data_IF_625442588907
#
_entry.id   IF_625442588907
#
_cell.length_a   1.000
_cell.length_b   1.000
_cell.length_c   1.000
_cell.angle_alpha   90.00
_cell.angle_beta   90.00
_cell.angle_gamma   90.00
#
_symmetry.space_group_name_H-M   'P 1'
#
loop_
_entity.id
_entity.type
_entity.pdbx_description
1 polymer ?
#
# COMPACT_ATOMS: atom_id res chain seq x y z
N UNK A 1 -48.36 -6.78 -39.79
CA UNK A 1 -48.51 -6.65 -38.66
C UNK A 1 -47.19 -5.77 -38.25
N UNK A 2 -47.31 -4.43 -37.32
CA UNK A 2 -46.73 -3.68 -36.67
C UNK A 2 -45.71 -4.10 -35.81
N UNK A 3 -46.07 -5.19 -35.29
CA UNK A 3 -45.21 -5.68 -33.80
C UNK A 3 -44.04 -6.86 -34.65
N UNK A 4 -43.88 -7.30 -35.74
CA UNK A 4 -42.35 -7.63 -36.60
C UNK A 4 -41.45 -7.03 -36.54
N UNK A 5 -41.78 -5.41 -36.83
CA UNK A 5 -40.82 -4.63 -37.64
C UNK A 5 -39.96 -3.78 -36.04
N UNK A 6 -40.84 -4.17 -34.77
CA UNK A 6 -40.23 -3.50 -33.57
C UNK A 6 -39.20 -4.48 -33.22
N UNK A 7 -39.30 -5.93 -33.42
CA UNK A 7 -38.36 -6.63 -32.99
C UNK A 7 -36.90 -6.75 -33.44
N UNK A 8 -37.15 -5.83 -34.77
CA UNK A 8 -36.06 -6.25 -35.46
C UNK A 8 -35.43 -4.89 -35.78
N UNK A 9 -35.73 -3.16 -34.73
CA UNK A 9 -35.32 -2.32 -34.21
C UNK A 9 -34.81 -2.25 -33.00
N UNK A 10 -34.95 -3.40 -32.11
CA UNK A 10 -34.54 -3.36 -30.87
C UNK A 10 -33.45 -4.79 -31.31
N UNK A 11 -32.10 -4.67 -31.68
CA UNK A 11 -31.17 -5.27 -32.02
C UNK A 11 -31.23 -5.37 -30.59
N UNK A 12 -30.98 -7.01 -30.31
CA UNK A 12 -30.40 -7.76 -28.52
C UNK A 12 -28.94 -7.08 -28.78
N UNK A 13 -28.64 -6.03 -27.98
CA UNK A 13 -27.33 -5.58 -27.79
C UNK A 13 -26.96 -6.96 -27.21
N UNK A 14 -25.69 -7.44 -27.28
CA UNK A 14 -25.40 -8.46 -26.02
C UNK A 14 -25.54 -7.78 -24.90
N UNK A 15 -26.16 -8.19 -23.64
CA UNK A 15 -25.92 -7.47 -22.51
C UNK A 15 -24.72 -7.23 -22.10
N UNK A 16 -24.13 -6.41 -22.25
CA UNK A 16 -23.25 -5.77 -21.76
C UNK A 16 -22.49 -6.79 -20.49
N UNK A 17 -21.75 -7.51 -20.90
CA UNK A 17 -21.52 -8.60 -19.47
C UNK A 17 -20.86 -7.43 -18.40
N UNK A 18 -21.84 -7.01 -17.24
CA UNK A 18 -21.67 -5.88 -16.12
C UNK A 18 -20.53 -6.72 -15.85
N UNK A 19 -19.02 -5.97 -15.96
CA UNK A 19 -17.99 -6.49 -15.54
C UNK A 19 -18.61 -6.18 -13.57
N UNK A 20 -18.58 -7.38 -13.40
CA UNK A 20 -18.68 -7.91 -11.82
C UNK A 20 -18.14 -6.58 -11.01
N UNK A 21 -19.22 -6.10 -10.24
CA UNK A 21 -19.01 -4.70 -9.65
C UNK A 21 -17.51 -5.14 -8.16
N UNK A 22 -15.89 -5.03 -8.85
CA UNK A 22 -15.51 -5.73 -8.35
C UNK A 22 -15.48 -4.14 -7.13
N UNK A 23 -14.95 -5.02 -5.95
CA UNK A 23 -14.54 -4.07 -4.89
C UNK A 23 -12.96 -4.40 -5.03
N UNK A 24 -12.11 -3.25 -4.54
CA UNK A 24 -10.78 -3.32 -4.01
C UNK A 24 -11.16 -4.05 -2.98
N UNK A 25 -9.63 -5.20 -3.20
CA UNK A 25 -9.65 -5.75 -1.47
C UNK A 25 -8.35 -6.10 -1.81
N UNK A 26 -7.38 -6.27 -0.43
CA UNK A 26 -6.26 -7.26 -0.58
C UNK A 26 -6.33 -8.18 0.24
N UNK A 27 -7.63 -8.60 0.80
CA UNK A 27 -7.55 -10.06 1.45
C UNK A 27 -8.57 -11.16 0.87
N UNK A 28 -9.80 -10.44 -0.02
CA UNK A 28 -10.95 -11.55 -1.03
C UNK A 28 -10.60 -10.97 -2.40
N UNK A 29 -10.73 -12.21 -2.92
CA UNK A 29 -11.20 -12.29 -3.96
C UNK A 29 -12.11 -11.54 -4.86
N UNK A 30 -12.07 -11.39 -5.67
CA UNK A 30 -13.36 -10.20 -6.74
C UNK A 30 -14.76 -10.75 -6.45
N UNK A 31 -14.86 -12.21 -6.32
CA UNK A 31 -16.39 -12.22 -5.97
C UNK A 31 -16.54 -12.54 -4.45
N UNK A 32 -15.60 -12.71 -3.59
CA UNK A 32 -16.01 -12.44 -2.31
C UNK A 32 -16.07 -11.13 -2.04
N UNK A 33 -14.87 -10.51 -2.25
CA UNK A 33 -15.37 -9.38 -2.03
C UNK A 33 -16.37 -7.92 -2.36
N UNK A 34 -17.43 -8.66 -3.50
CA UNK A 34 -18.60 -7.93 -4.03
C UNK A 34 -19.43 -8.17 -3.10
N UNK A 35 -19.67 -9.48 -2.44
CA UNK A 35 -20.61 -9.71 -1.46
C UNK A 35 -20.05 -8.85 0.16
N UNK A 36 -18.99 -9.45 0.54
CA UNK A 36 -18.55 -8.08 1.97
C UNK A 36 -18.86 -6.62 2.13
N UNK A 37 -19.37 -6.41 2.52
CA UNK A 37 -19.82 -4.60 3.15
C UNK A 37 -19.02 -4.32 4.16
N UNK A 38 -18.74 -2.61 4.40
CA UNK A 38 -17.81 -2.20 4.76
C UNK A 38 -18.11 -2.89 6.51
N UNK A 39 -19.69 -3.03 6.61
CA UNK A 39 -19.52 -3.17 8.42
C UNK A 39 -19.10 -4.64 8.77
N UNK A 40 -18.75 -5.81 7.56
CA UNK A 40 -18.16 -6.55 8.14
C UNK A 40 -16.97 -6.51 8.18
N UNK A 41 -16.10 -5.91 7.70
CA UNK A 41 -14.81 -5.40 7.39
C UNK A 41 -14.34 -5.10 8.37
N UNK A 42 -15.21 -3.72 9.35
CA UNK A 42 -14.60 -3.22 10.71
C UNK A 42 -14.07 -4.39 11.33
N UNK A 43 -15.25 -5.42 12.08
CA UNK A 43 -14.91 -5.97 12.93
C UNK A 43 -13.21 -6.99 12.45
N UNK A 44 -13.44 -7.17 11.44
CA UNK A 44 -12.26 -8.21 10.82
C UNK A 44 -10.85 -7.57 11.47
N UNK A 45 -10.20 -6.19 10.80
CA UNK A 45 -9.76 -5.04 11.12
C UNK A 45 -9.56 -4.88 12.54
N UNK A 46 -10.64 -4.57 13.34
CA UNK A 46 -10.02 -4.64 14.72
C UNK A 46 -9.65 -5.65 15.44
N UNK A 47 -10.12 -6.92 15.07
CA UNK A 47 -8.96 -7.88 15.81
C UNK A 47 -7.87 -8.35 14.65
N UNK A 48 -7.23 -7.68 13.64
CA UNK A 48 -5.70 -7.42 13.14
C UNK A 48 -5.17 -6.37 13.96
N UNK A 49 -6.08 -5.23 14.54
CA UNK A 49 -5.33 -4.25 14.76
C UNK A 49 -4.92 -4.46 17.08
N UNK A 50 -6.25 -5.34 17.16
CA UNK A 50 -5.55 -5.96 18.54
C UNK A 50 -4.56 -6.63 19.05
N UNK A 51 -4.72 -7.73 17.65
CA UNK A 51 -3.26 -8.51 17.86
C UNK A 51 -2.28 -7.24 17.04
N UNK A 52 -2.16 -6.55 16.25
CA UNK A 52 -1.04 -5.81 15.78
C UNK A 52 -0.73 -4.56 17.59
N UNK A 53 -1.66 -4.68 18.24
CA UNK A 53 -1.28 -3.67 19.78
C UNK A 53 -0.52 -4.56 20.72
N UNK A 54 -0.82 -5.80 20.91
CA UNK A 54 0.05 -6.57 21.65
C UNK A 54 1.18 -7.02 20.92
N UNK A 55 1.68 -7.40 19.66
CA UNK A 55 2.75 -6.42 19.39
C UNK A 55 3.63 -4.96 19.25
N UNK A 56 2.98 -4.29 19.42
CA UNK A 56 3.77 -2.93 19.08
C UNK A 56 2.36 -2.23 19.46
N UNK A 57 2.42 -1.56 21.26
CA UNK A 57 1.34 -0.50 21.50
C UNK A 57 1.25 0.68 20.74
N UNK A 58 2.05 0.89 20.03
CA UNK A 58 1.31 1.82 19.70
C UNK A 58 0.59 1.91 18.23
N UNK A 59 0.22 0.90 18.19
CA UNK A 59 -1.20 0.97 17.10
C UNK A 59 -2.55 1.03 18.09
N UNK A 60 -2.30 1.17 19.58
CA UNK A 60 -3.74 1.34 20.28
C UNK A 60 -4.13 2.28 19.72
N UNK A 61 -3.28 3.76 19.90
CA UNK A 61 -4.23 4.87 19.68
C UNK A 61 -4.46 5.56 18.29
N UNK A 62 -4.79 4.27 17.29
CA UNK A 62 -5.59 4.10 16.08
C UNK A 62 -6.80 3.48 16.32
N UNK A 63 -7.23 2.23 17.24
CA UNK A 63 -8.39 1.95 17.43
C UNK A 63 -9.84 3.27 18.07
N UNK A 64 -9.45 4.39 18.17
CA UNK A 64 -10.16 5.68 18.71
C UNK A 64 -10.59 6.55 17.50
N UNK A 65 -9.39 6.40 16.17
CA UNK A 65 -9.58 7.22 15.42
C UNK A 65 -10.13 6.76 13.64
N UNK A 66 -9.04 5.58 13.22
CA UNK A 66 -9.31 5.01 12.03
C UNK A 66 -9.90 3.60 12.01
N UNK A 67 -10.15 3.14 13.41
CA UNK A 67 -10.82 2.03 13.33
C UNK A 67 -11.18 1.99 14.61
N UNK A 68 -12.61 3.36 14.38
CA UNK A 68 -13.42 3.50 15.59
C UNK A 68 -14.99 2.88 14.60
N UNK A 69 -15.77 2.92 15.39
CA UNK A 69 -17.42 2.61 15.10
C UNK A 69 -17.48 3.83 14.47
N UNK A 70 -17.54 5.25 14.72
CA UNK A 70 -17.89 6.37 13.76
C UNK A 70 -16.84 6.62 12.57
N UNK A 71 -16.05 5.64 12.21
CA UNK A 71 -14.96 6.02 11.06
C UNK A 71 -15.84 5.17 10.01
N UNK A 72 -17.33 4.16 10.51
CA UNK A 72 -18.03 3.58 8.76
C UNK A 72 -18.89 4.81 8.32
N UNK A 73 -19.01 6.18 8.99
CA UNK A 73 -19.96 7.11 7.92
C UNK A 73 -19.00 7.87 7.34
N UNK A 74 -17.05 8.11 7.81
CA UNK A 74 -16.58 9.21 7.08
C UNK A 74 -16.58 8.72 5.29
N UNK A 75 -16.99 9.59 4.47
CA UNK A 75 -17.61 9.57 3.50
C UNK A 75 -16.11 10.73 2.77
N UNK A 76 -15.28 10.25 2.40
CA UNK A 76 -13.70 11.30 2.02
C UNK A 76 -14.06 11.92 0.89
N UNK A 77 -14.93 11.72 -0.23
CA UNK A 77 -14.73 12.09 -1.17
C UNK A 77 -16.05 13.46 -0.70
N UNK A 78 -16.65 13.64 0.45
CA UNK A 78 -17.68 14.61 0.60
C UNK A 78 -16.99 15.49 1.62
N UNK A 79 -15.91 14.63 2.38
CA UNK A 79 -15.64 15.85 3.39
C UNK A 79 -14.43 16.91 2.31
N UNK A 80 -14.34 18.21 3.02
CA UNK A 80 -13.41 19.52 2.85
C UNK A 80 -11.61 18.75 2.77
N UNK A 81 -11.21 20.15 2.07
CA UNK A 81 -10.19 19.94 1.82
C UNK A 81 -9.01 19.60 2.94
N UNK A 82 -9.31 20.35 4.17
CA UNK A 82 -8.71 20.36 5.27
C UNK A 82 -8.88 18.85 6.61
N UNK A 83 -10.17 18.55 6.38
CA UNK A 83 -10.41 17.21 6.79
C UNK A 83 -9.71 16.04 6.52
N UNK A 84 -9.66 16.06 4.63
CA UNK A 84 -9.16 15.05 3.98
C UNK A 84 -7.23 15.30 4.20
N UNK A 85 -7.13 16.21 4.71
CA UNK A 85 -5.26 16.39 4.79
C UNK A 85 -4.72 15.76 6.48
N UNK A 86 -5.45 15.92 7.53
CA UNK A 86 -5.76 15.70 8.53
C UNK A 86 -6.00 14.11 8.46
N UNK A 87 -6.92 13.52 7.42
CA UNK A 87 -7.09 12.65 7.77
C UNK A 87 -5.97 11.14 6.57
N UNK A 88 -4.98 12.10 5.84
CA UNK A 88 -3.96 11.78 5.15
C UNK A 88 -2.64 11.63 6.32
N UNK A 89 -2.60 12.77 7.02
CA UNK A 89 -1.80 12.78 8.38
C UNK A 89 -1.63 11.52 8.96
N UNK A 90 -2.98 11.43 9.61
CA UNK A 90 -3.27 9.67 10.39
C UNK A 90 -2.78 8.67 9.52
N UNK A 91 -3.25 8.39 8.19
CA UNK A 91 -2.96 7.52 7.36
C UNK A 91 -1.85 7.13 6.79
N UNK A 92 -0.94 8.33 6.60
CA UNK A 92 0.52 8.34 6.14
C UNK A 92 1.35 7.62 7.38
N UNK A 93 0.76 8.30 8.95
CA UNK A 93 1.74 7.94 10.16
C UNK A 93 1.13 6.30 10.63
N UNK A 94 -0.03 5.74 10.38
CA UNK A 94 -0.32 4.86 10.76
C UNK A 94 0.66 3.44 9.23
N UNK A 95 0.49 3.43 7.80
CA UNK A 95 0.99 3.01 6.89
C UNK A 95 3.00 3.33 7.27
N UNK A 96 3.02 4.44 8.10
CA UNK A 96 4.44 4.05 8.10
C UNK A 96 4.69 2.80 9.41
N UNK A 97 3.95 2.92 10.35
CA UNK A 97 4.32 1.99 11.29
C UNK A 97 3.96 0.84 11.07
N UNK A 98 2.90 0.36 10.23
CA UNK A 98 2.48 -0.76 9.19
C UNK A 98 3.41 -1.42 8.35
N UNK A 99 4.48 -0.52 7.91
CA UNK A 99 5.58 -1.15 7.16
C UNK A 99 6.51 -2.19 7.67
N UNK A 100 6.84 -1.78 8.99
CA UNK A 100 7.35 -3.04 10.04
C UNK A 100 6.87 -4.00 10.32
N UNK A 101 5.53 -4.26 10.02
CA UNK A 101 4.41 -5.38 10.06
C UNK A 101 3.65 -6.02 9.10
N UNK A 102 4.02 -5.65 7.93
CA UNK A 102 2.99 -5.83 6.46
C UNK A 102 3.28 -7.58 6.27
N UNK A 103 3.96 -8.07 6.42
CA UNK A 103 4.12 -9.88 6.31
C UNK A 103 3.06 -10.41 7.51
N UNK A 104 2.40 -10.00 8.43
CA UNK A 104 1.20 -10.21 9.33
C UNK A 104 0.01 -10.22 8.62
N UNK A 105 -0.72 -11.45 9.06
CA UNK A 105 -1.84 -11.44 8.13
C UNK A 105 -2.45 -10.54 8.88
N UNK A 106 -2.36 -9.89 10.27
CA UNK A 106 -3.39 -9.02 11.07
C UNK A 106 -2.85 -7.29 10.17
N UNK A 107 -1.93 -7.34 9.83
CA UNK A 107 -1.80 -5.89 8.76
C UNK A 107 -2.29 -6.01 7.59
N UNK A 108 -2.52 -6.71 7.01
CA UNK A 108 -3.62 -7.00 6.17
C UNK A 108 -5.37 -7.03 5.96
N UNK A 109 -5.44 -7.72 7.29
CA UNK A 109 -6.67 -7.36 8.25
C UNK A 109 -6.97 -5.91 8.01
N UNK A 110 -6.52 -5.23 8.83
CA UNK A 110 -6.00 -3.43 9.21
C UNK A 110 -5.98 -2.84 7.63
N UNK A 111 -5.23 -3.19 7.10
CA UNK A 111 -5.07 -2.56 5.79
C UNK A 111 -6.69 -2.55 4.59
N UNK A 112 -7.35 -3.98 4.70
CA UNK A 112 -8.64 -3.89 4.01
C UNK A 112 -9.28 -3.35 4.28
N UNK A 113 -9.66 -2.26 5.43
CA UNK A 113 -10.53 -1.72 5.94
C UNK A 113 -10.37 -0.31 5.16
N UNK A 114 -8.66 0.27 5.70
CA UNK A 114 -8.16 1.37 5.16
C UNK A 114 -8.24 1.60 3.19
N UNK A 115 -8.13 0.47 2.73
CA UNK A 115 -8.33 0.42 0.77
C UNK A 115 -9.82 0.61 1.13
N UNK A 116 -10.81 0.21 1.94
CA UNK A 116 -12.36 -0.08 1.83
C UNK A 116 -13.13 1.32 1.93
N UNK A 117 -12.10 1.94 2.86
CA UNK A 117 -12.87 3.07 3.86
C UNK A 117 -12.49 3.88 3.32
N UNK A 118 -11.51 4.25 3.18
CA UNK A 118 -10.23 5.30 3.30
C UNK A 118 -9.76 5.88 1.43
N UNK A 119 -9.71 4.65 0.67
CA UNK A 119 -9.08 4.68 -0.54
C UNK A 119 -7.75 4.99 -0.58
N UNK A 120 -7.01 4.50 0.64
CA UNK A 120 -5.82 4.98 0.43
C UNK A 120 -4.98 4.60 -0.98
N UNK A 121 -5.36 3.31 -1.59
CA UNK A 121 -5.10 2.89 -3.21
C UNK A 121 -5.23 4.21 -3.86
N UNK A 122 -5.94 5.39 -3.88
CA UNK A 122 -6.53 6.27 -4.63
C UNK A 122 -5.58 7.25 -4.18
N UNK A 123 -6.19 7.87 -2.54
CA UNK A 123 -5.32 9.10 -2.01
C UNK A 123 -3.88 9.38 -1.36
N UNK A 124 -3.86 7.58 -1.16
CA UNK A 124 -2.34 7.72 -0.35
C UNK A 124 -1.38 6.49 -1.15
N UNK A 125 -1.24 6.66 -2.46
CA UNK A 125 -0.63 5.83 -3.35
C UNK A 125 1.02 5.20 -2.75
N UNK A 126 1.61 6.71 -2.41
CA UNK A 126 3.06 7.14 -2.46
C UNK A 126 3.49 6.53 -0.89
N UNK A 127 2.31 6.24 0.18
CA UNK A 127 2.93 5.78 1.20
C UNK A 127 2.11 4.12 1.11
N UNK A 128 1.27 3.85 0.67
CA UNK A 128 1.03 2.51 0.54
C UNK A 128 2.23 1.78 -0.21
N UNK A 129 2.63 2.27 -1.51
CA UNK A 129 3.57 1.55 -2.03
C UNK A 129 5.20 1.49 -1.14
N UNK A 130 4.97 2.19 -0.27
CA UNK A 130 6.32 2.42 0.22
C UNK A 130 6.01 1.51 1.40
N UNK A 131 5.20 1.31 2.02
CA UNK A 131 4.77 0.26 2.93
C UNK A 131 4.76 -0.82 3.06
N UNK A 132 4.78 -1.34 1.37
CA UNK A 132 4.53 -2.65 0.91
C UNK A 132 5.85 -3.01 0.11
N UNK A 133 6.86 -2.21 -0.26
CA UNK A 133 7.91 -2.48 -1.19
C UNK A 133 9.17 -3.22 0.06
N UNK A 134 9.49 -2.97 0.85
CA UNK A 134 10.22 -3.68 1.34
C UNK A 134 9.60 -5.43 1.55
N UNK A 135 8.13 -5.86 1.16
CA UNK A 135 7.80 -6.93 0.89
C UNK A 135 7.38 -7.90 -0.51
N UNK A 136 8.14 -6.69 -1.27
CA UNK A 136 8.17 -6.57 -2.85
C UNK A 136 7.80 -8.20 -3.44
N UNK A 137 8.46 -9.29 -2.93
CA UNK A 137 8.66 -10.49 -3.21
C UNK A 137 7.25 -11.12 -2.71
N UNK A 138 6.46 -10.64 -2.45
CA UNK A 138 5.18 -11.50 -1.55
C UNK A 138 4.17 -11.20 -2.37
N UNK A 139 3.52 -12.31 -2.16
CA UNK A 139 1.60 -12.09 -2.89
C UNK A 139 0.75 -10.54 -2.74
N UNK A 140 0.89 -10.23 -1.46
CA UNK A 140 0.59 -9.36 -0.32
C UNK A 140 0.72 -8.04 -1.36
N UNK A 141 2.10 -7.85 -1.61
CA UNK A 141 2.83 -6.77 -2.28
C UNK A 141 2.10 -6.90 -3.76
N UNK A 142 1.97 -7.98 -4.61
CA UNK A 142 1.64 -7.92 -6.62
C UNK A 142 -0.01 -7.75 -5.90
N UNK A 143 -0.96 -8.31 -4.95
CA UNK A 143 -2.00 -7.60 -5.11
C UNK A 143 -2.34 -6.17 -4.20
N UNK A 144 -1.32 -5.45 -3.52
CA UNK A 144 -1.24 -3.95 -3.52
C UNK A 144 -1.03 -3.16 -4.47
N UNK A 145 -0.06 -3.58 -5.65
CA UNK A 145 0.19 -2.65 -7.09
C UNK A 145 -0.62 -3.38 -7.86
N UNK A 146 -1.52 -4.52 -7.70
CA UNK A 146 -2.73 -4.30 -8.56
C UNK A 146 -4.15 -3.36 -8.68
N UNK A 147 -4.02 -2.66 -7.11
CA UNK A 147 -5.20 -2.25 -6.60
C UNK A 147 -5.21 -0.32 -7.11
N UNK A 148 -3.40 -0.19 -7.21
CA UNK A 148 -3.19 1.33 -6.97
C UNK A 148 -2.98 2.15 -8.74
N UNK A 149 -3.69 2.62 -9.06
CA UNK A 149 -3.81 3.74 -10.61
C UNK A 149 -2.35 4.28 -10.36
N UNK A 150 -0.90 3.51 -11.32
CA UNK A 150 0.57 3.73 -11.44
C UNK A 150 0.56 5.11 -12.29
N UNK A 151 -0.70 5.65 -13.51
CA UNK A 151 -0.08 6.23 -14.51
C UNK A 151 0.99 6.81 -14.92
N UNK A 152 1.39 7.55 -15.13
CA UNK A 152 2.72 8.31 -15.30
C UNK A 152 3.50 9.16 -13.97
N UNK A 153 3.57 7.94 -12.99
CA UNK A 153 4.45 8.20 -12.15
C UNK A 153 5.66 7.46 -11.95
N UNK A 154 6.56 7.91 -10.85
CA UNK A 154 7.64 7.67 -10.37
C UNK A 154 7.49 5.62 -10.48
N UNK A 155 6.09 5.04 -10.13
CA UNK A 155 5.54 3.92 -9.90
C UNK A 155 5.47 2.71 -11.07
N UNK A 156 5.63 3.57 -12.79
CA UNK A 156 5.06 3.08 -13.76
C UNK A 156 5.97 2.01 -14.40
N UNK A 157 7.03 1.82 -13.38
CA UNK A 157 8.07 0.72 -13.78
C UNK A 157 7.46 -0.63 -13.00
N UNK A 158 6.34 -0.23 -11.88
CA UNK A 158 5.63 -1.64 -11.50
C UNK A 158 4.64 -2.27 -12.49
N UNK A 159 4.01 -1.71 -13.31
CA UNK A 159 3.06 -2.22 -14.40
C UNK A 159 2.74 -3.17 -14.94
N UNK A 160 3.95 -3.67 -14.97
CA UNK A 160 4.95 -5.35 -15.19
C UNK A 160 4.26 -6.40 -14.28
N UNK A 161 4.07 -5.71 -12.91
CA UNK A 161 3.45 -6.63 -11.88
C UNK A 161 2.12 -6.59 -11.91
N UNK A 162 1.29 -5.73 -12.48
CA UNK A 162 0.11 -5.44 -12.72
C UNK A 162 -0.30 -6.61 -13.70
N UNK A 163 0.52 -6.49 -14.78
CA UNK A 163 0.23 -7.94 -15.93
C UNK A 163 0.28 -9.09 -15.96
N UNK A 164 1.24 -9.29 -14.94
CA UNK A 164 1.80 -10.77 -15.32
C UNK A 164 1.35 -11.31 -13.76
N UNK A 165 0.85 -10.60 -12.37
CA UNK A 165 0.37 -11.25 -11.35
C UNK A 165 1.73 -11.64 -10.66
N UNK A 166 3.22 -11.55 -10.98
CA UNK A 166 4.62 -11.76 -10.48
C UNK A 166 4.78 -10.53 -10.34
N UNK A 167 5.64 -11.01 -8.69
CA UNK A 167 6.68 -9.89 -8.18
C UNK A 167 7.29 -9.52 -8.50
N UNK A 168 7.86 -8.44 -8.39
CA UNK A 168 9.12 -7.82 -9.47
C UNK A 168 10.47 -7.96 -9.03
N UNK A 169 11.41 -8.47 -9.75
CA UNK A 169 12.86 -9.27 -9.36
C UNK A 169 13.74 -8.32 -8.71
N UNK A 170 14.17 -8.39 -7.57
CA UNK A 170 14.79 -7.11 -7.04
C UNK A 170 16.21 -6.49 -7.87
N UNK A 171 16.43 -7.05 -8.68
CA UNK A 171 17.28 -6.14 -9.48
C UNK A 171 16.71 -5.26 -10.65
N UNK A 172 15.27 -5.36 -10.55
CA UNK A 172 14.51 -4.59 -11.75
C UNK A 172 14.43 -3.09 -10.48
N UNK A 173 13.97 -3.54 -9.46
CA UNK A 173 13.75 -2.15 -8.38
C UNK A 173 15.11 -1.73 -8.13
N UNK A 174 16.49 -2.11 -8.09
CA UNK A 174 17.65 -1.40 -8.14
C UNK A 174 18.12 -0.87 -9.21
N UNK A 175 18.01 -1.30 -10.80
CA UNK A 175 17.98 -0.81 -11.74
C UNK A 175 17.44 0.57 -11.77
N UNK A 176 15.94 0.39 -11.34
CA UNK A 176 15.21 1.40 -11.42
C UNK A 176 15.59 2.90 -10.39
N UNK A 177 16.06 2.72 -8.52
CA UNK A 177 16.54 2.96 -7.84
C UNK A 177 17.92 4.02 -8.74
N UNK A 178 18.88 3.18 -9.16
CA UNK A 178 19.91 3.95 -10.39
C UNK A 178 19.54 4.66 -11.20
N UNK A 179 18.57 4.65 -12.00
CA UNK A 179 18.30 5.22 -12.43
C UNK A 179 17.35 6.65 -12.37
N UNK A 180 16.19 6.46 -11.45
CA UNK A 180 15.86 7.51 -11.02
C UNK A 180 15.72 8.07 -9.45
N UNK A 181 16.57 8.83 -9.44
CA UNK A 181 17.15 9.64 -7.95
C UNK A 181 15.62 10.44 -7.55
N UNK A 182 14.80 11.16 -8.23
CA UNK A 182 13.93 11.13 -7.22
C UNK A 182 13.20 9.60 -6.61
N UNK A 183 13.54 8.76 -7.08
CA UNK A 183 12.38 7.61 -6.45
C UNK A 183 13.73 6.69 -5.50
N UNK A 184 14.82 7.03 -5.58
CA UNK A 184 15.92 6.44 -4.61
C UNK A 184 15.94 7.82 -3.22
N UNK A 185 15.60 8.76 -3.84
CA UNK A 185 15.56 9.87 -2.54
C UNK A 185 14.38 9.98 -1.43
N UNK A 186 12.88 9.40 -2.65
CA UNK A 186 11.64 9.19 -1.38
C UNK A 186 12.57 7.81 -0.92
N UNK A 187 12.97 6.77 -1.32
CA UNK A 187 13.34 5.37 -0.48
C UNK A 187 14.35 6.14 0.78
N UNK A 188 15.09 6.78 0.39
CA UNK A 188 15.96 7.37 1.38
C UNK A 188 15.64 7.99 2.74
N UNK A 189 14.33 8.94 2.23
CA UNK A 189 13.92 9.32 3.22
C UNK A 189 12.74 8.74 3.84
N UNK A 190 11.92 7.49 2.99
CA UNK A 190 11.32 7.00 3.76
C UNK A 190 12.26 6.02 4.88
N UNK A 191 13.07 5.37 3.95
CA UNK A 191 14.03 4.75 5.52
C UNK A 191 14.75 5.44 6.20
N UNK A 192 15.49 6.62 6.41
CA UNK A 192 15.44 7.46 7.64
C UNK A 192 14.77 7.73 8.50
N UNK A 193 13.42 8.13 7.92
CA UNK A 193 12.33 8.37 8.82
C UNK A 193 12.12 7.16 10.00
N UNK A 194 12.47 5.41 9.07
CA UNK A 194 12.05 4.74 9.82
C UNK A 194 13.21 3.74 10.60
N UNK A 195 14.53 4.63 10.17
CA UNK A 195 15.70 3.36 10.60
C UNK A 195 15.62 4.05 12.04
N UNK A 196 15.67 5.72 12.22
CA UNK A 196 15.02 6.43 13.15
C UNK A 196 14.43 5.34 14.50
N UNK A 197 12.97 4.89 13.46
CA UNK A 197 11.75 4.47 14.04
C UNK A 197 12.41 2.95 14.54
N UNK A 198 13.59 1.72 14.23
CA UNK A 198 13.50 0.73 13.77
C UNK A 198 14.87 0.40 14.75
N UNK A 199 15.84 1.47 15.06
CA UNK A 199 17.18 1.49 16.18
C UNK A 199 16.16 1.53 17.90
N UNK A 200 14.91 1.65 17.68
CA UNK A 200 14.14 1.69 19.04
C UNK A 200 13.75 0.28 19.60
N UNK A 201 13.26 0.11 18.14
CA UNK A 201 12.09 -1.37 18.32
C UNK A 201 12.86 -3.04 17.58
N UNK A 202 14.16 -3.20 17.34
CA UNK A 202 14.79 -4.27 17.42
C UNK A 202 14.08 -5.59 16.17
N UNK A 203 12.98 -4.93 15.36
CA UNK A 203 12.62 -6.04 14.33
C UNK A 203 13.82 -5.76 13.22
N UNK A 204 14.66 -6.91 12.94
CA UNK A 204 15.73 -7.15 12.19
C UNK A 204 15.42 -7.53 10.72
N UNK A 205 14.19 -7.95 10.85
CA UNK A 205 13.97 -8.64 9.50
C UNK A 205 13.27 -7.59 8.50
N UNK A 206 12.54 -6.60 8.73
CA UNK A 206 12.15 -5.31 7.42
C UNK A 206 13.29 -4.71 7.26
N UNK A 207 14.71 -4.34 8.02
CA UNK A 207 15.71 -3.10 7.97
C UNK A 207 16.53 -3.96 7.11
N UNK A 208 17.14 -5.57 7.01
CA UNK A 208 17.60 -6.09 6.10
C UNK A 208 17.02 -6.43 4.79
N UNK A 209 15.91 -6.21 4.91
CA UNK A 209 15.10 -6.28 3.05
C UNK A 209 15.55 -4.87 2.21
N UNK A 210 15.16 -3.86 3.25
CA UNK A 210 15.41 -2.16 2.74
C UNK A 210 16.90 -1.92 2.40
N UNK A 211 17.77 -2.29 3.25
CA UNK A 211 19.30 -1.94 3.90
C UNK A 211 20.05 -2.75 2.78
N UNK A 212 19.60 -3.87 2.23
CA UNK A 212 20.34 -4.61 1.51
C UNK A 212 19.86 -3.92 -0.21
N UNK A 213 19.04 -3.75 -0.12
CA UNK A 213 18.67 -2.98 -1.70
C UNK A 213 19.39 -1.49 -1.93
N UNK A 214 19.45 -0.83 -0.71
CA UNK A 214 20.44 0.23 -0.07
C UNK A 214 21.68 0.13 -0.26
N UNK A 215 22.57 -1.28 0.24
CA UNK A 215 23.78 -0.94 0.36
C UNK A 215 23.93 -2.17 -1.39
N UNK A 216 23.34 -2.82 -2.12
CA UNK A 216 23.54 -2.90 -3.35
C UNK A 216 23.57 -2.02 -4.50
N UNK A 217 22.92 -0.77 -3.92
CA UNK A 217 22.79 0.17 -5.01
C UNK A 217 24.10 1.25 -4.98
N UNK A 218 24.75 1.51 -3.54
CA UNK A 218 25.89 2.31 -2.68
C UNK A 218 26.74 1.11 -3.35
N UNK A 219 27.23 0.08 -3.31
CA UNK A 219 28.60 -0.62 -3.85
C UNK A 219 28.58 -0.38 -5.23
N UNK A 220 27.87 -0.33 -5.87
CA UNK A 220 28.27 -0.10 -7.25
C UNK A 220 28.61 1.44 -7.97
N UNK A 221 28.14 2.22 -7.28
CA UNK A 221 28.31 3.79 -7.25
C UNK A 221 28.30 4.66 -6.37
N UNK A 222 29.67 4.64 -6.37
CA UNK A 222 30.83 5.36 -5.01
C UNK A 222 30.76 6.92 -5.40
N UNK A 223 30.55 7.30 -6.46
CA UNK A 223 30.17 8.66 -6.76
C UNK A 223 29.16 9.81 -6.76
N UNK A 224 28.20 9.49 -6.52
CA UNK A 224 26.80 10.03 -6.42
C UNK A 224 26.40 9.89 -5.24
N UNK A 225 26.56 9.05 -4.20
CA UNK A 225 25.87 8.75 -3.20
C UNK A 225 26.59 9.15 -1.63
N UNK A 226 27.47 10.28 -1.77
CA UNK A 226 28.31 10.58 -0.92
C UNK A 226 27.83 11.22 0.51
N UNK A 227 26.40 12.11 0.18
CA UNK A 227 25.69 12.35 1.36
C UNK A 227 25.27 11.28 1.89
N UNK A 228 24.51 10.56 1.57
CA UNK A 228 23.60 9.54 2.39
C UNK A 228 24.05 8.66 2.70
N UNK A 229 26.00 8.08 2.14
CA UNK A 229 26.97 7.45 2.91
C UNK A 229 27.66 7.63 4.04
N UNK A 230 27.82 9.42 4.48
CA UNK A 230 28.14 9.70 5.44
C UNK A 230 27.45 9.24 7.07
N UNK A 231 26.21 9.68 6.84
CA UNK A 231 24.96 9.02 8.37
C UNK A 231 25.10 7.83 8.12
N UNK A 232 25.36 6.88 6.96
CA UNK A 232 24.91 5.52 7.43
C UNK A 232 26.46 4.86 7.47
N UNK A 233 27.48 5.10 7.45
CA UNK A 233 28.89 4.32 7.93
C UNK A 233 28.58 4.56 9.43
N UNK A 234 28.27 6.04 9.58
CA UNK A 234 28.75 6.46 11.11
C UNK A 234 27.44 5.34 12.14
N UNK A 235 26.57 5.05 11.61
CA UNK A 235 25.59 3.72 12.13
C UNK A 235 25.77 2.20 12.06
N UNK A 236 27.08 1.85 11.09
CA UNK A 236 27.51 0.31 10.97
C UNK A 236 28.24 0.19 12.05
N UNK A 237 29.55 1.07 12.71
CA UNK A 237 30.27 0.76 13.61
C UNK A 237 29.58 1.08 14.82
N UNK A 238 28.19 1.12 15.27
CA UNK A 238 27.97 0.64 16.72
C UNK A 238 26.81 -0.77 17.18
#
# INVERSE_FOLDING_TARGET
>A
SQLQAIKSALGSTPESTRRPITRPSVLFDAKEAADIDLRAILPIALSGLEHLTGVDERFARYSSTLFSQTSLEVNREQQTQKENDKLNKSISSYLRLLAGYLQLPAALKTLEYLIRRYLVHVYNVDELLLCALPYHDTHAFVRIVQLVNLGNSKWTFLDGVKSSGAPPPRNVLVQQCIRDTSLLETFSNYVSWAALFFVVVGLSIAFEGLCLMFLSITRRHQKRVSFIQGQWCAFALQ
#
